data_IF_998778207524
#
_entry.id   IF_998778207524
#
_cell.length_a   1.000
_cell.length_b   1.000
_cell.length_c   1.000
_cell.angle_alpha   90.00
_cell.angle_beta   90.00
_cell.angle_gamma   90.00
#
_symmetry.space_group_name_H-M   'P 1'
#
loop_
_entity.id
_entity.type
_entity.pdbx_description
1 polymer ?
#
# COMPACT_ATOMS: atom_id res chain seq x y z
N UNK A 1 -13.46 6.08 0.48
CA UNK A 1 -13.94 5.00 -0.04
C UNK A 1 -13.47 4.51 1.13
N UNK A 2 -13.92 3.42 1.89
CA UNK A 2 -13.59 2.71 3.02
C UNK A 2 -12.39 1.58 3.28
N UNK A 3 -11.44 2.12 3.88
CA UNK A 3 -10.67 0.67 3.70
C UNK A 3 -10.83 -0.22 5.30
N UNK A 4 -10.57 -1.67 4.76
CA UNK A 4 -10.64 -2.53 5.97
C UNK A 4 -9.40 -2.66 6.58
N UNK A 5 -8.41 -2.02 6.34
CA UNK A 5 -6.80 -2.24 7.19
C UNK A 5 -6.50 -0.76 6.85
N UNK A 6 -5.46 -0.91 7.49
CA UNK A 6 -5.24 0.68 7.80
C UNK A 6 -3.79 0.18 8.21
N UNK A 7 -2.35 0.83 7.25
CA UNK A 7 -1.07 0.77 7.40
C UNK A 7 -0.35 1.47 7.30
N UNK A 8 0.79 2.08 8.42
CA UNK A 8 1.29 3.75 8.16
C UNK A 8 2.64 2.94 8.23
N UNK A 9 3.37 3.40 7.08
CA UNK A 9 4.64 3.12 6.36
C UNK A 9 5.50 4.16 6.44
N UNK A 10 4.60 5.68 7.59
CA UNK A 10 5.69 6.83 7.25
C UNK A 10 6.81 6.16 7.88
N UNK A 11 7.86 6.89 8.23
CA UNK A 11 9.56 6.77 8.43
C UNK A 11 10.26 5.81 8.14
N UNK A 12 9.44 4.65 7.56
CA UNK A 12 10.06 3.73 7.02
C UNK A 12 10.92 3.88 5.59
N UNK A 13 11.63 3.22 5.29
CA UNK A 13 12.41 3.18 3.78
C UNK A 13 12.91 1.77 3.22
N UNK A 14 12.89 1.87 1.76
CA UNK A 14 12.83 1.01 0.71
C UNK A 14 13.72 -0.11 1.56
N UNK A 15 13.71 -1.41 1.65
CA UNK A 15 12.15 -1.89 1.38
C UNK A 15 11.60 -2.25 2.55
N UNK A 16 11.14 -2.09 3.35
CA UNK A 16 10.66 -2.12 4.64
C UNK A 16 9.04 -1.64 4.37
N UNK A 17 8.35 -1.02 3.58
CA UNK A 17 7.10 -0.64 3.17
C UNK A 17 6.59 -1.72 2.63
N UNK A 18 7.50 -2.12 1.36
CA UNK A 18 6.83 -3.44 0.29
C UNK A 18 6.57 -4.42 1.26
N UNK A 19 7.85 -4.58 2.59
CA UNK A 19 7.68 -6.16 3.38
C UNK A 19 6.16 -5.76 4.29
N UNK A 20 6.08 -4.80 4.76
CA UNK A 20 5.19 -4.56 5.48
C UNK A 20 3.61 -4.83 4.49
N UNK A 21 3.45 -4.33 3.62
CA UNK A 21 2.27 -4.00 2.68
C UNK A 21 2.23 -5.43 2.18
N UNK A 22 2.94 -5.98 1.82
CA UNK A 22 2.68 -7.92 1.70
C UNK A 22 2.28 -7.86 2.88
N UNK A 23 2.54 -8.35 3.75
CA UNK A 23 2.52 -9.03 5.28
C UNK A 23 0.61 -8.42 5.38
N UNK A 24 0.41 -7.17 5.60
CA UNK A 24 -0.59 -6.80 5.85
C UNK A 24 -1.52 -7.35 4.47
N UNK A 25 -1.55 -7.15 3.29
CA UNK A 25 -2.27 -7.67 2.29
C UNK A 25 -2.68 -9.01 2.77
N UNK A 26 -1.59 -10.32 2.84
CA UNK A 26 -1.76 -11.35 3.51
C UNK A 26 -2.59 -11.68 4.21
N UNK A 27 -3.13 -10.79 4.89
CA UNK A 27 -3.99 -11.23 6.49
C UNK A 27 -5.56 -10.34 5.88
N UNK A 28 -5.13 -10.10 4.78
CA UNK A 28 -6.98 -9.51 4.31
C UNK A 28 -7.42 -10.93 3.65
N UNK A 29 -8.36 -10.52 3.16
CA UNK A 29 -9.27 -11.59 2.51
C UNK A 29 -9.76 -11.18 1.27
N UNK A 30 -10.16 -11.74 -0.08
CA UNK A 30 -10.23 -11.32 -1.09
C UNK A 30 -11.29 -10.25 -1.43
N UNK A 31 -11.02 -8.90 -2.26
CA UNK A 31 -12.23 -8.14 -2.00
C UNK A 31 -11.56 -6.88 -0.69
N UNK A 32 -11.13 -7.44 0.11
CA UNK A 32 -10.59 -6.28 1.25
C UNK A 32 -9.87 -5.29 0.56
N UNK A 33 -10.14 -4.10 1.36
CA UNK A 33 -8.80 -2.88 1.35
C UNK A 33 -8.11 -2.28 2.03
N UNK A 34 -6.45 -2.23 1.76
CA UNK A 34 -5.52 -2.02 2.31
C UNK A 34 -5.52 -0.63 2.08
N UNK A 35 -5.37 0.32 3.17
CA UNK A 35 -4.87 1.73 2.94
C UNK A 35 -3.52 1.75 3.34
N UNK A 36 -2.56 2.04 2.79
CA UNK A 36 -0.81 2.40 3.15
C UNK A 36 -0.63 3.69 2.81
N UNK A 37 -0.31 3.91 4.09
CA UNK A 37 0.89 5.62 3.39
C UNK A 37 2.20 5.51 4.16
N UNK A 38 2.81 5.96 3.08
CA UNK A 38 4.60 6.05 3.52
C UNK A 38 4.64 7.28 2.77
N UNK A 39 6.21 7.70 3.55
CA UNK A 39 6.85 9.18 3.33
C UNK A 39 8.29 8.70 2.26
N UNK A 40 8.51 7.56 2.05
CA UNK A 40 9.80 7.26 0.73
C UNK A 40 9.08 7.77 -0.71
N UNK A 41 10.08 8.57 -0.80
CA UNK A 41 9.65 8.78 -2.64
C UNK A 41 10.13 7.61 -3.33
N UNK A 42 10.46 6.35 -3.40
CA UNK A 42 10.26 5.01 -3.73
C UNK A 42 8.93 4.45 -3.36
N UNK A 43 8.75 4.62 -2.53
CA UNK A 43 7.27 4.05 -2.20
C UNK A 43 5.95 3.72 -2.93
N UNK A 44 5.82 4.99 -3.67
CA UNK A 44 4.71 4.90 -4.73
C UNK A 44 4.58 3.62 -5.77
N UNK A 45 6.01 3.98 -6.02
CA UNK A 45 6.22 2.78 -7.43
C UNK A 45 6.30 1.93 -7.03
N UNK A 46 6.83 1.73 -6.06
CA UNK A 46 7.87 0.00 -5.06
C UNK A 46 6.00 -0.72 -5.34
N UNK A 47 5.21 0.12 -4.68
CA UNK A 47 3.78 -0.43 -4.19
C UNK A 47 2.49 -0.67 -5.00
N UNK A 48 3.00 -0.08 -6.07
CA UNK A 48 2.29 0.20 -7.69
C UNK A 48 2.69 -1.16 -8.21
N UNK A 49 4.06 -1.28 -7.97
CA UNK A 49 4.70 -2.79 -8.63
C UNK A 49 4.29 -4.09 -7.70
N UNK A 50 4.58 -4.05 -6.57
CA UNK A 50 3.88 -4.59 -5.46
C UNK A 50 2.61 -5.60 -5.65
N UNK A 51 1.85 -4.50 -6.14
CA UNK A 51 0.34 -4.88 -6.17
C UNK A 51 0.02 -5.75 -7.75
N UNK A 52 0.80 -4.71 -8.88
CA UNK A 52 0.60 -5.60 -9.92
C UNK A 52 1.21 -7.06 -10.24
N UNK A 53 2.42 -7.14 -9.37
CA UNK A 53 3.02 -8.34 -9.21
C UNK A 53 2.10 -9.71 -8.87
N UNK A 54 1.52 -9.35 -7.62
CA UNK A 54 0.33 -10.03 -6.50
C UNK A 54 -0.93 -10.26 -7.58
N UNK A 55 -1.26 -9.78 -8.52
CA UNK A 55 -2.65 -9.39 -8.92
C UNK A 55 -3.25 -8.72 -8.02
N UNK A 56 -3.35 -7.98 -7.52
CA UNK A 56 -3.94 -6.86 -6.48
C UNK A 56 -4.29 -5.94 -7.11
N UNK A 57 -5.05 -4.98 -6.76
CA UNK A 57 -5.98 -3.19 -8.13
C UNK A 57 -5.60 -2.13 -7.02
N UNK A 58 -4.99 -1.19 -7.41
CA UNK A 58 -4.37 -0.17 -6.74
C UNK A 58 -5.48 1.05 -7.26
N UNK A 59 -6.38 1.07 -6.03
CA UNK A 59 -8.01 1.63 -6.24
C UNK A 59 -7.88 3.38 -6.88
N UNK A 60 -6.74 3.72 -5.52
CA UNK A 60 -6.65 5.56 -5.39
C UNK A 60 -5.12 5.64 -4.56
N UNK A 61 -4.66 6.49 -5.45
CA UNK A 61 -3.28 7.56 -4.96
C UNK A 61 -3.48 8.81 -4.59
N UNK A 62 -3.12 8.83 -3.46
CA UNK A 62 -2.80 10.37 -2.71
C UNK A 62 -1.68 10.39 -2.50
N UNK A 63 -1.39 12.26 -2.84
CA UNK A 63 -0.23 12.75 -2.09
C UNK A 63 -0.58 14.03 -1.50
N UNK A 64 0.25 14.12 -0.65
CA UNK A 64 0.13 15.66 0.24
C UNK A 64 1.47 15.39 0.81
N UNK A 65 2.45 16.42 -0.39
CA UNK A 65 3.71 16.85 0.29
C UNK A 65 4.44 15.69 0.00
N UNK A 66 5.26 14.98 0.99
CA UNK A 66 6.39 14.20 1.20
C UNK A 66 5.31 12.38 1.49
N UNK A 67 3.99 12.57 2.00
CA UNK A 67 3.29 11.61 2.37
C UNK A 67 2.30 11.28 0.85
N UNK A 68 2.47 9.78 0.81
CA UNK A 68 1.97 8.80 -0.78
C UNK A 68 0.85 7.83 0.38
N UNK A 69 -0.51 7.68 -0.05
CA UNK A 69 -1.48 6.97 0.78
C UNK A 69 -1.94 6.24 -0.36
N UNK A 70 -1.96 4.83 -0.69
CA UNK A 70 -2.79 3.90 -1.43
C UNK A 70 -3.84 3.52 -0.83
N UNK A 71 -4.89 2.87 -1.87
CA UNK A 71 -5.37 2.03 -1.45
C UNK A 71 -5.37 0.88 -2.40
N UNK A 72 -5.00 -0.25 -2.03
CA UNK A 72 -5.31 -1.24 -2.65
C UNK A 72 -6.10 -2.51 -2.40
N UNK A 73 -6.36 -3.33 -3.46
CA UNK A 73 -7.77 -4.41 -3.07
C UNK A 73 -7.63 -5.39 -2.91
N UNK A 74 -7.59 -6.58 -2.35
CA UNK A 74 -7.07 -7.57 -2.43
C UNK A 74 -7.64 -8.48 -3.58
N UNK A 75 -7.10 -9.25 -4.37
CA UNK A 75 -7.51 -9.79 -5.60
C UNK A 75 -8.09 -11.54 -4.86
#
# INVERSE_FOLDING_TARGET
MKSDKILDCTGLYCPEPIFRTRMAIDELESGQVLEVSADDPAAEEDLKRLAARLGHEVLEVKKDGDEVTLLIRKH
#
